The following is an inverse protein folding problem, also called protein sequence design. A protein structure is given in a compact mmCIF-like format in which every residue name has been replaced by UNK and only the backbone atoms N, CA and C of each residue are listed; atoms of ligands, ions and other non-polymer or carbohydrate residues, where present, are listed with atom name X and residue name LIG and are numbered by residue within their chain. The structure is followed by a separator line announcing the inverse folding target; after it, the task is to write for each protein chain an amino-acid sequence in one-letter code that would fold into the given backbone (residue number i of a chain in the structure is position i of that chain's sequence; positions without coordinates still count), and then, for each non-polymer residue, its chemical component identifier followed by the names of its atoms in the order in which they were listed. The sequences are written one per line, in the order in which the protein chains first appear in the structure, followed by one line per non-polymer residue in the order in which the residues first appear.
data_IF_709346261368
#
_entry.id   IF_709346261368
#
_cell.length_a   1.000
_cell.length_b   1.000
_cell.length_c   1.000
_cell.angle_alpha   90.00
_cell.angle_beta   90.00
_cell.angle_gamma   90.00
#
_symmetry.space_group_name_H-M   'P 1'
#
loop_
_entity.id
_entity.type
_entity.pdbx_description
1 polymer ?
#
# COMPACT_ATOMS: atom_id res chain seq x y z
N UNK A 1 17.43 9.62 -6.03
CA UNK A 1 16.15 10.18 -7.52
C UNK A 1 15.13 8.76 -7.00
N UNK A 2 15.53 7.40 -6.77
CA UNK A 2 15.13 6.68 -6.70
C UNK A 2 13.04 6.73 -5.31
N UNK A 3 13.58 7.24 -4.54
CA UNK A 3 12.62 7.79 -3.35
C UNK A 3 11.62 8.72 -4.12
N UNK A 4 12.11 9.85 -4.81
CA UNK A 4 11.42 10.72 -5.37
C UNK A 4 10.42 10.43 -6.33
N UNK A 5 11.09 9.69 -7.14
CA UNK A 5 9.83 8.55 -8.15
C UNK A 5 9.15 7.44 -7.19
N UNK A 6 9.35 6.86 -6.29
CA UNK A 6 8.45 5.85 -5.54
C UNK A 6 7.27 7.29 -4.80
N UNK A 7 7.73 8.27 -4.01
CA UNK A 7 6.72 9.40 -3.55
C UNK A 7 6.09 10.13 -4.19
N UNK A 8 6.26 10.42 -5.70
CA UNK A 8 5.95 10.78 -6.63
C UNK A 8 4.41 9.87 -7.22
N UNK A 9 4.27 8.46 -7.14
CA UNK A 9 3.47 7.55 -7.28
C UNK A 9 2.52 7.68 -6.20
N UNK A 10 2.88 7.66 -4.96
CA UNK A 10 2.29 7.20 -3.80
C UNK A 10 1.24 8.55 -3.91
N UNK A 11 1.74 10.13 -4.39
CA UNK A 11 1.03 11.15 -4.62
C UNK A 11 0.20 11.04 -5.76
N UNK A 12 0.30 10.61 -6.91
CA UNK A 12 -0.57 10.40 -7.79
C UNK A 12 -1.57 9.37 -7.58
N UNK A 13 -1.25 8.16 -6.69
CA UNK A 13 -2.35 7.41 -6.16
C UNK A 13 -3.45 8.02 -5.37
N UNK A 14 -3.18 8.57 -4.84
CA UNK A 14 -3.62 9.44 -3.36
C UNK A 14 -4.65 10.56 -4.09
N UNK A 15 -4.31 11.25 -5.01
CA UNK A 15 -4.40 12.67 -5.89
C UNK A 15 -5.76 11.53 -6.73
N UNK A 16 -5.65 10.84 -7.04
CA UNK A 16 -6.73 9.92 -8.05
C UNK A 16 -7.70 9.39 -7.02
N UNK A 17 -7.50 8.89 -6.23
CA UNK A 17 -8.13 8.23 -5.33
C UNK A 17 -9.28 9.41 -4.54
N UNK A 18 -8.68 10.72 -4.37
CA UNK A 18 -9.83 11.42 -3.95
C UNK A 18 -10.44 12.11 -5.10
N UNK A 19 -10.02 11.96 -6.17
CA UNK A 19 -10.88 12.52 -7.24
C UNK A 19 -11.82 11.61 -7.87
N UNK A 20 -11.91 10.10 -7.18
CA UNK A 20 -13.31 9.29 -7.70
C UNK A 20 -14.77 9.26 -6.82
N UNK A 21 -14.27 9.97 -5.20
CA UNK A 21 -15.81 10.25 -4.55
C UNK A 21 -17.26 9.72 -5.16
N UNK A 22 -17.85 8.66 -5.21
CA UNK A 22 -18.09 7.84 -3.97
C UNK A 22 -17.79 6.51 -4.38
N UNK A 23 -16.32 6.41 -4.78
CA UNK A 23 -16.06 4.85 -5.25
C UNK A 23 -14.03 4.80 -5.70
N UNK A 24 -13.97 3.70 -5.63
CA UNK A 24 -12.69 3.44 -6.03
C UNK A 24 -12.48 2.70 -7.36
N UNK A 25 -12.14 3.22 -8.11
CA UNK A 25 -11.66 2.25 -9.33
C UNK A 25 -10.30 2.04 -9.36
N UNK A 26 -10.01 0.82 -9.14
CA UNK A 26 -8.98 -0.12 -9.02
C UNK A 26 -8.58 0.20 -10.45
N UNK A 27 -9.42 -0.13 -11.29
CA UNK A 27 -8.51 -0.17 -12.48
C UNK A 27 -8.33 0.64 -13.25
N UNK A 28 -7.95 2.03 -12.76
CA UNK A 28 -7.70 3.31 -12.79
C UNK A 28 -5.82 3.60 -11.74
N UNK A 29 -5.67 3.34 -10.99
CA UNK A 29 -4.65 3.27 -10.19
C UNK A 29 -4.05 2.17 -9.89
N UNK A 30 -4.15 0.96 -10.68
CA UNK A 30 -3.09 -0.24 -10.49
C UNK A 30 -2.75 -0.56 -11.56
N UNK A 31 -2.08 0.63 -12.34
CA UNK A 31 -1.12 0.93 -13.54
C UNK A 31 -0.07 1.46 -12.50
N UNK A 32 -0.66 2.83 -11.56
CA UNK A 32 0.50 3.19 -10.86
C UNK A 32 0.92 2.39 -9.80
N UNK A 33 0.14 1.42 -8.98
CA UNK A 33 0.61 0.53 -8.33
C UNK A 33 1.40 -0.37 -8.87
N UNK A 34 1.41 -0.90 -10.04
CA UNK A 34 2.13 -1.63 -10.44
C UNK A 34 3.72 -1.18 -10.91
N UNK A 35 3.56 0.51 -11.55
CA UNK A 35 4.61 1.07 -11.26
C UNK A 35 5.39 1.38 -9.78
N UNK A 36 5.28 1.40 -9.08
CA UNK A 36 5.63 1.76 -8.00
C UNK A 36 6.31 0.35 -7.46
N UNK A 37 5.98 -0.83 -7.53
CA UNK A 37 6.15 -2.40 -7.34
C UNK A 37 7.14 -2.25 -8.22
N UNK A 38 7.33 -2.06 -9.07
CA UNK A 38 8.81 -1.65 -10.86
C UNK A 38 9.83 -1.67 -10.13
N UNK A 39 9.74 0.38 -9.35
CA UNK A 39 10.79 0.98 -9.00
C UNK A 39 11.22 0.49 -7.53
N UNK A 40 10.56 0.00 -6.70
CA UNK A 40 11.24 -0.85 -5.86
C UNK A 40 11.62 -2.34 -6.04
N UNK A 41 11.06 -3.24 -7.16
CA UNK A 41 11.52 -4.42 -7.39
C UNK A 41 13.04 -4.47 -8.34
N UNK A 42 13.00 -3.22 -8.91
CA UNK A 42 14.35 -2.77 -9.61
C UNK A 42 15.36 -2.24 -9.05
N UNK A 43 15.49 -1.99 -7.62
CA UNK A 43 16.15 -1.03 -7.17
C UNK A 43 16.34 -2.07 -5.60
N UNK A 44 17.09 -3.09 -5.53
CA UNK A 44 16.96 -3.78 -4.37
C UNK A 44 17.84 -3.37 -3.24
N UNK A 45 19.17 -2.20 -4.05
CA UNK A 45 19.94 -2.07 -2.90
C UNK A 45 19.47 -0.83 -2.03
N UNK A 46 18.05 -0.16 -2.52
CA UNK A 46 17.15 0.82 -1.54
C UNK A 46 16.12 -0.07 -0.69
N UNK A 47 16.37 -1.36 -0.97
CA UNK A 47 15.18 -1.66 0.19
C UNK A 47 14.65 -1.26 1.49
N UNK A 48 15.55 -0.78 2.48
CA UNK A 48 15.09 0.06 3.38
C UNK A 48 14.76 1.02 3.59
N UNK A 49 15.23 1.89 2.70
CA UNK A 49 14.76 3.41 2.17
C UNK A 49 13.28 2.86 2.51
N UNK A 50 12.89 2.27 1.00
CA UNK A 50 11.37 1.41 0.63
C UNK A 50 10.49 1.37 1.70
N UNK A 51 11.31 0.35 2.47
CA UNK A 51 10.55 0.08 3.56
C UNK A 51 10.29 1.05 4.83
N UNK A 52 11.15 1.71 5.18
CA UNK A 52 10.93 3.18 5.39
C UNK A 52 9.82 4.06 5.28
N UNK A 53 9.64 4.09 3.74
CA UNK A 53 8.71 5.08 3.38
C UNK A 53 7.41 3.92 3.46
N UNK A 54 6.96 3.04 3.10
CA UNK A 54 5.99 2.60 3.46
C UNK A 54 5.44 2.35 4.79
N UNK A 55 6.51 2.29 5.85
CA UNK A 55 6.06 2.60 7.09
C UNK A 55 5.60 4.00 7.38
N UNK A 56 5.72 4.97 6.72
CA UNK A 56 5.84 6.51 6.64
C UNK A 56 4.34 6.50 6.45
N UNK A 57 3.56 5.87 5.53
CA UNK A 57 2.79 5.76 4.97
C UNK A 57 1.54 5.65 5.79
N UNK A 58 1.73 4.34 6.56
CA UNK A 58 0.74 3.69 7.21
C UNK A 58 0.03 4.42 8.30
N UNK A 59 1.03 5.91 8.68
CA UNK A 59 0.77 6.59 9.62
C UNK A 59 0.13 8.18 8.67
N UNK A 60 0.59 8.01 7.78
CA UNK A 60 0.01 9.43 6.82
C UNK A 60 -1.49 9.40 6.66
N UNK A 61 -1.88 10.65 5.93
CA UNK A 61 -3.30 10.89 5.86
C UNK A 61 -3.35 10.61 4.04
N UNK A 62 -2.66 9.82 3.51
CA UNK A 62 -2.46 9.52 2.01
C UNK A 62 -3.94 9.06 1.96
N UNK A 63 -4.89 9.37 0.81
CA UNK A 63 -6.25 8.90 0.67
C UNK A 63 -6.43 7.25 0.13
N UNK A 64 -5.42 7.13 -0.63
CA UNK A 64 -4.48 6.21 -1.17
C UNK A 64 -3.76 4.87 -0.37
N UNK A 65 -3.41 5.20 0.63
CA UNK A 65 -2.21 4.39 1.77
C UNK A 65 -2.79 2.98 1.58
N UNK A 66 -4.01 2.67 1.85
CA UNK A 66 -4.74 1.08 1.85
C UNK A 66 -4.54 0.69 0.68
N UNK A 67 -4.52 1.17 -0.14
CA UNK A 67 -5.02 0.30 -1.63
C UNK A 67 -3.29 0.20 -1.97
N UNK A 68 -2.27 1.36 -1.53
CA UNK A 68 -1.13 1.43 -1.87
C UNK A 68 -0.80 -0.32 -1.21
N UNK A 69 -0.52 0.04 -0.03
CA UNK A 69 -0.04 -0.94 0.84
C UNK A 69 -0.69 -2.30 0.98
N UNK A 70 -2.02 -2.57 0.56
CA UNK A 70 -2.74 -3.52 0.23
C UNK A 70 -2.03 -4.42 -1.18
N UNK A 71 -1.66 -3.56 -2.23
CA UNK A 71 -1.47 -4.10 -3.34
C UNK A 71 0.26 -4.30 -3.44
N UNK A 72 0.98 -3.76 -2.60
CA UNK A 72 2.25 -3.86 -2.82
C UNK A 72 3.01 -4.63 -1.73
N UNK A 73 1.91 -4.84 -0.48
CA UNK A 73 2.50 -5.89 0.41
C UNK A 73 2.01 -7.40 -0.18
N UNK A 74 1.04 -7.60 -1.03
CA UNK A 74 0.71 -8.97 -1.29
C UNK A 74 1.68 -9.18 -2.15
N UNK A 75 2.55 -8.78 -2.76
CA UNK A 75 3.55 -8.86 -3.62
C UNK A 75 4.79 -9.14 -2.66
N UNK A 76 4.91 -8.31 -2.40
CA UNK A 76 6.44 -7.67 -1.64
C UNK A 76 6.49 -8.99 -0.30
N UNK A 77 5.60 -8.58 0.23
CA UNK A 77 5.20 -9.68 1.55
C UNK A 77 6.43 -8.85 3.18
N UNK A 78 7.15 -7.69 3.00
CA UNK A 78 8.40 -7.37 3.67
C UNK A 78 7.32 -7.23 5.38
N UNK A 79 8.82 -8.34 5.94
CA UNK A 79 8.26 -8.45 7.51
C UNK A 79 8.37 -7.25 8.45
N UNK A 80 9.06 -6.39 7.71
CA UNK A 80 9.23 -5.43 8.73
C UNK A 80 8.05 -4.37 8.77
N UNK A 81 7.31 -4.17 7.20
CA UNK A 81 6.24 -3.45 6.75
C UNK A 81 5.20 -4.21 7.65
N UNK A 82 4.61 -5.69 7.87
CA UNK A 82 3.96 -6.64 8.61
C UNK A 82 4.32 -6.65 9.72
N UNK A 83 5.40 -6.13 10.74
CA UNK A 83 5.86 -6.19 12.30
C UNK A 83 5.00 -4.06 12.41
N UNK A 84 5.31 -3.41 11.83
CA UNK A 84 5.31 -1.74 12.10
C UNK A 84 3.72 -1.93 11.92
N UNK A 85 2.76 -2.20 10.80
CA UNK A 85 1.13 -2.10 10.83
C UNK A 85 1.01 -3.01 12.34
N UNK A 86 1.14 -4.58 12.42
CA UNK A 86 0.84 -5.21 13.86
C UNK A 86 0.94 -4.55 15.37
N UNK A 87 2.17 -3.44 15.35
CA UNK A 87 2.18 -2.65 15.97
C UNK A 87 1.55 -1.77 16.14
N UNK A 88 1.35 -0.88 15.13
CA UNK A 88 0.24 0.34 14.87
C UNK A 88 -1.43 -0.20 15.33
N UNK A 89 -2.02 -1.50 14.89
CA UNK A 89 -2.76 -2.06 15.19
C UNK A 89 -3.18 -2.36 17.08
N UNK A 90 -1.95 -2.82 17.60
CA UNK A 90 -2.05 -3.18 18.98
C UNK A 90 -2.16 -1.77 19.89
N UNK A 91 -1.40 -0.75 19.15
CA UNK A 91 -1.71 0.49 19.93
C UNK A 91 -2.89 1.94 19.73
N UNK A 92 -3.57 1.45 18.46
CA UNK A 92 -4.54 2.48 18.04
C UNK A 92 -5.96 1.91 18.80
N UNK A 93 -6.42 3.13 19.21
CA UNK A 93 -7.07 3.55 20.16
C UNK A 93 -8.45 3.91 18.98
N UNK A 94 -7.89 4.26 18.02
CA UNK A 94 -9.06 4.52 17.09
C UNK A 94 -10.09 3.59 16.52
N UNK A 95 -10.94 3.14 16.29
CA UNK A 95 -11.42 1.48 15.62
C UNK A 95 -11.34 2.19 14.20
N UNK A 96 -11.50 2.99 13.46
CA UNK A 96 -11.41 3.45 12.27
C UNK A 96 -9.88 3.04 11.80
N UNK A 97 -8.91 3.42 12.54
CA UNK A 97 -7.53 3.59 12.02
C UNK A 97 -7.06 1.88 12.17
N UNK A 98 -7.62 1.17 13.25
CA UNK A 98 -7.70 -0.43 12.97
C UNK A 98 -8.00 -1.06 12.48
N UNK A 99 -9.58 -0.94 12.08
CA UNK A 99 -9.59 -1.84 10.63
C UNK A 99 -8.61 -1.09 9.45
N UNK A 100 -8.31 -0.43 9.25
CA UNK A 100 -7.70 0.07 8.26
C UNK A 100 -6.11 -0.81 8.47
N UNK A 101 -5.66 -0.41 10.09
CA UNK A 101 -4.37 -1.87 9.86
C UNK A 101 -4.74 -3.14 9.64
N UNK A 102 -6.41 -3.51 9.90
CA UNK A 102 -6.56 -5.13 9.51
C UNK A 102 -6.63 -5.33 8.37
N UNK A 103 -7.14 -4.63 7.38
CA UNK A 103 -7.41 -4.50 5.65
C UNK A 103 -5.68 -4.93 5.04
N UNK A 104 -5.13 -3.67 5.92
CA UNK A 104 -3.58 -4.12 5.14
C UNK A 104 -3.15 -4.94 5.52
N UNK A 105 -3.33 -5.68 6.66
CA UNK A 105 -2.46 -7.05 7.37
C UNK A 105 -3.52 -8.33 6.61
N UNK A 106 -4.21 -8.14 6.05
CA UNK A 106 -5.24 -9.19 5.19
C UNK A 106 -4.34 -9.45 4.28
N UNK A 107 -3.84 -8.89 3.24
CA UNK A 107 -3.08 -8.50 1.81
C UNK A 107 -2.03 -9.07 2.45
N UNK A 108 -1.08 -9.78 3.31
CA UNK A 108 0.05 -10.33 3.40
C UNK A 108 -0.19 -11.65 2.83
N UNK A 109 -1.62 -11.80 3.10
CA UNK A 109 -1.96 -13.34 3.55
C UNK A 109 -2.38 -14.16 1.69
N UNK A 110 -1.70 -14.96 1.28
CA UNK A 110 -1.60 -15.60 0.16
C UNK A 110 -3.34 -15.61 -0.46
N UNK A 111 -4.56 -15.98 0.67
CA UNK A 111 -5.66 -15.71 0.19
C UNK A 111 -6.49 -14.71 0.47
N UNK A 112 -5.84 -13.78 0.22
CA UNK A 112 -6.22 -12.39 0.60
C UNK A 112 -7.85 -12.15 -0.01
N UNK A 113 -8.86 -12.05 0.47
CA UNK A 113 -9.82 -11.78 -0.35
C UNK A 113 -10.64 -10.54 -1.24
N UNK A 114 -9.95 -9.68 -0.69
CA UNK A 114 -9.64 -8.69 -1.78
C UNK A 114 -9.04 -8.24 -2.83
N UNK A 115 -8.10 -9.54 -3.00
CA UNK A 115 -7.38 -9.44 -3.95
C UNK A 115 -7.84 -8.92 -5.38
N UNK A 116 -8.78 -10.13 -5.56
CA UNK A 116 -9.76 -9.40 -6.84
C UNK A 116 -10.27 -8.21 -7.53
N UNK A 117 -10.01 -7.60 -6.45
CA UNK A 117 -10.93 -5.86 -6.66
C UNK A 117 -9.85 -5.54 -7.74
N UNK A 118 -8.06 -6.23 -7.48
CA UNK A 118 -7.12 -5.82 -8.70
C UNK A 118 -6.71 -6.65 -10.18
N UNK A 119 -6.82 -6.29 -11.24
CA UNK A 119 -7.37 -7.24 -12.09
C UNK A 119 -6.06 -8.31 -12.11
N UNK A 120 -5.06 -7.46 -12.08
CA UNK A 120 -4.07 -8.11 -12.07
C UNK A 120 -3.37 -9.82 -11.22
N UNK A 121 -4.78 -9.69 -10.00
CA UNK A 121 -5.22 -10.98 -9.09
C UNK A 121 -6.29 -11.92 -9.28
N UNK A 122 -7.12 -10.89 -10.33
CA UNK A 122 -8.49 -11.88 -10.68
C UNK A 122 -7.73 -13.18 -11.01
N UNK A 123 -8.01 -14.32 -11.01
CA UNK A 123 -7.64 -15.86 -11.93
C UNK A 123 -8.95 -16.29 -11.58
#
# INVERSE_FOLDING_TARGET
MVITSFRHIVTRVGEALEAQFPGVNYEEIEPDLRSLVAVVTGHPRHTADFEEEFISLLQSDNPGKTEILQYSMHLLRWPSVRAATENLLLVSDDPRAARTFERILEAFEPDWEDRDLFADFRS
#
